data_IF_732746082675
#
_entry.id   IF_732746082675
#
_cell.length_a   1.000
_cell.length_b   1.000
_cell.length_c   1.000
_cell.angle_alpha   90.00
_cell.angle_beta   90.00
_cell.angle_gamma   90.00
#
_symmetry.space_group_name_H-M   'P 1'
#
loop_
_entity.id
_entity.type
_entity.pdbx_description
1 polymer ?
#
# COMPACT_ATOMS: atom_id res chain seq x y z
N UNK A 1 11.27 -22.80 15.01
CA UNK A 1 11.14 -20.89 15.05
C UNK A 1 10.65 -20.51 13.46
N UNK A 2 9.35 -20.62 13.96
CA UNK A 2 8.47 -20.20 12.40
C UNK A 2 8.65 -18.98 12.05
N UNK A 3 9.61 -19.04 11.09
CA UNK A 3 10.05 -17.53 10.51
C UNK A 3 8.67 -16.91 9.80
N UNK A 4 8.32 -15.55 10.61
CA UNK A 4 7.62 -14.76 10.34
C UNK A 4 8.01 -14.56 8.63
N UNK A 5 6.90 -14.28 7.91
CA UNK A 5 7.58 -13.70 6.54
C UNK A 5 7.09 -12.06 6.92
N UNK A 6 7.95 -11.00 6.46
CA UNK A 6 7.71 -9.77 6.47
C UNK A 6 6.23 -9.81 5.47
N UNK A 7 5.73 -8.78 5.60
CA UNK A 7 4.45 -8.39 5.16
C UNK A 7 4.69 -8.14 3.85
N UNK A 8 3.83 -8.10 2.47
CA UNK A 8 4.19 -7.33 1.26
C UNK A 8 3.16 -6.59 1.26
N UNK A 9 3.71 -5.15 1.09
CA UNK A 9 2.94 -4.05 1.14
C UNK A 9 2.86 -3.05 -0.83
N UNK A 10 1.80 -3.03 -1.44
CA UNK A 10 1.89 -2.76 -2.35
C UNK A 10 1.64 -0.76 -2.37
N UNK A 11 2.05 0.07 -3.05
CA UNK A 11 2.03 1.39 -2.50
C UNK A 11 2.03 1.93 -4.09
N UNK A 12 0.52 2.67 -4.58
CA UNK A 12 0.68 3.27 -5.24
C UNK A 12 1.34 4.49 -5.72
N UNK A 13 2.30 4.81 -6.60
CA UNK A 13 3.18 5.76 -6.89
C UNK A 13 2.89 6.54 -7.92
N UNK A 14 1.48 5.87 -8.37
CA UNK A 14 1.66 7.37 -9.74
C UNK A 14 0.91 8.51 -9.22
N UNK A 15 1.12 9.54 -9.77
CA UNK A 15 0.91 11.11 -9.61
C UNK A 15 0.26 11.40 -11.04
N UNK A 16 -1.51 11.31 -10.75
CA UNK A 16 -2.29 11.93 -12.15
C UNK A 16 -2.60 12.91 -11.14
N UNK A 17 -4.06 13.59 -12.35
CA UNK A 17 -5.34 13.97 -11.85
C UNK A 17 -5.92 13.48 -10.57
N UNK A 18 -5.58 12.39 -10.45
CA UNK A 18 -6.77 11.82 -8.87
C UNK A 18 -6.05 11.09 -8.30
N UNK A 19 -4.91 10.85 -8.71
CA UNK A 19 -3.96 10.10 -7.86
C UNK A 19 -2.88 11.16 -6.83
N UNK A 20 -2.43 10.53 -5.78
CA UNK A 20 -1.42 11.65 -5.36
C UNK A 20 -0.23 10.83 -4.65
N UNK A 21 0.36 9.92 -5.48
CA UNK A 21 1.29 9.02 -5.62
C UNK A 21 2.43 9.70 -4.35
N UNK A 22 2.65 10.94 -4.52
CA UNK A 22 4.16 11.38 -3.42
C UNK A 22 3.14 11.39 -2.27
N UNK A 23 2.64 11.34 -2.35
CA UNK A 23 1.55 11.46 -0.37
C UNK A 23 1.57 9.71 -0.43
N UNK A 24 1.38 8.93 -1.16
CA UNK A 24 1.65 7.57 -1.13
C UNK A 24 3.02 7.17 -0.35
N UNK A 25 4.33 7.93 -1.32
CA UNK A 25 6.01 7.60 -1.02
C UNK A 25 5.81 7.89 0.69
N UNK A 26 5.42 9.18 0.71
CA UNK A 26 5.41 10.24 2.14
C UNK A 26 5.06 9.23 3.12
N UNK A 27 3.64 8.09 2.93
CA UNK A 27 3.26 7.39 3.65
C UNK A 27 4.49 6.48 4.00
N UNK A 28 5.08 5.82 3.17
CA UNK A 28 6.13 4.46 3.04
C UNK A 28 7.36 5.43 3.83
N UNK A 29 7.65 6.51 3.79
CA UNK A 29 8.97 7.08 4.41
C UNK A 29 8.92 6.72 5.68
N UNK A 30 7.15 7.42 6.00
CA UNK A 30 6.72 7.54 7.49
C UNK A 30 6.87 5.79 8.52
N UNK A 31 6.28 5.06 8.20
CA UNK A 31 6.50 3.23 7.81
C UNK A 31 7.81 2.92 8.58
N UNK A 32 8.93 3.39 7.60
CA UNK A 32 10.46 3.18 7.69
C UNK A 32 10.93 3.60 8.49
N UNK A 33 10.92 5.47 9.00
CA UNK A 33 10.84 6.29 9.96
C UNK A 33 10.68 5.31 11.35
N UNK A 34 9.41 4.95 11.52
CA UNK A 34 9.26 4.10 12.49
C UNK A 34 9.90 2.69 12.45
N UNK A 35 10.56 1.96 11.52
CA UNK A 35 10.86 1.03 11.85
C UNK A 35 10.34 0.06 11.33
N UNK A 36 9.30 0.57 10.26
CA UNK A 36 8.20 -1.12 9.64
C UNK A 36 9.28 -1.52 8.94
N UNK A 37 9.35 -3.15 9.01
CA UNK A 37 9.85 -4.28 8.09
C UNK A 37 8.95 -4.60 6.74
N UNK A 38 8.85 -4.59 5.79
CA UNK A 38 8.43 -5.44 4.72
C UNK A 38 9.02 -5.12 3.43
N UNK A 39 7.93 -6.06 2.48
CA UNK A 39 8.32 -6.26 1.21
C UNK A 39 8.04 -5.39 0.36
N UNK A 40 8.44 -4.10 -0.11
CA UNK A 40 8.20 -3.15 -0.40
C UNK A 40 7.58 -3.29 -2.05
N UNK A 41 6.64 -2.63 -2.54
CA UNK A 41 6.25 -3.07 -3.66
C UNK A 41 5.75 -1.50 -4.58
N UNK A 42 6.21 -1.00 -5.47
CA UNK A 42 5.47 0.31 -6.07
C UNK A 42 4.63 -0.18 -7.43
N UNK A 43 3.63 0.88 -7.77
CA UNK A 43 3.14 0.69 -8.58
C UNK A 43 3.22 1.91 -9.36
N UNK A 44 3.70 2.54 -10.16
CA UNK A 44 4.30 3.31 -11.33
C UNK A 44 3.72 3.69 -12.49
N UNK A 45 3.95 4.74 -13.04
CA UNK A 45 3.84 4.72 -14.76
C UNK A 45 5.17 5.13 -15.67
N UNK A 46 6.04 5.02 -14.82
CA UNK A 46 7.52 5.26 -15.20
C UNK A 46 7.50 7.26 -15.72
N UNK A 47 7.24 7.74 -14.58
CA UNK A 47 7.13 9.50 -14.95
C UNK A 47 8.49 9.60 -14.03
N UNK A 48 9.84 10.15 -14.77
CA UNK A 48 10.62 10.43 -13.89
C UNK A 48 10.75 10.96 -12.63
N UNK A 49 9.96 11.60 -11.93
CA UNK A 49 9.80 12.41 -10.76
C UNK A 49 9.17 11.50 -9.74
N UNK A 50 8.41 10.44 -10.22
CA UNK A 50 8.19 9.23 -9.84
C UNK A 50 9.21 8.05 -9.34
N UNK A 51 9.84 7.75 -10.35
CA UNK A 51 10.78 7.12 -10.59
C UNK A 51 12.56 7.77 -9.30
N UNK A 52 12.87 9.00 -9.44
CA UNK A 52 13.41 9.70 -8.48
C UNK A 52 12.89 9.45 -7.62
N UNK A 53 12.00 9.83 -7.15
CA UNK A 53 11.51 9.51 -5.29
C UNK A 53 11.50 8.40 -4.74
N UNK A 54 11.04 7.56 -5.46
CA UNK A 54 11.13 5.81 -5.37
C UNK A 54 12.74 5.53 -5.34
N UNK A 55 13.87 5.87 -6.28
CA UNK A 55 15.08 5.34 -6.23
C UNK A 55 15.83 5.86 -4.63
N UNK A 56 15.34 7.85 -4.73
CA UNK A 56 15.60 8.27 -3.55
C UNK A 56 15.11 7.30 -2.33
N UNK A 57 13.85 6.80 -1.83
CA UNK A 57 13.61 6.34 -1.08
C UNK A 57 14.51 4.46 -0.73
N UNK A 58 15.06 4.56 -1.68
CA UNK A 58 16.17 3.37 -1.47
C UNK A 58 17.17 3.49 -1.43
N UNK A 59 17.55 4.40 -1.52
CA UNK A 59 18.79 4.47 -1.09
C UNK A 59 19.21 4.95 0.30
N UNK A 60 17.96 6.35 0.77
CA UNK A 60 17.78 6.86 1.54
C UNK A 60 18.14 5.55 3.37
N UNK A 61 16.78 4.51 2.65
CA UNK A 61 16.42 3.23 3.45
C UNK A 61 17.00 1.96 3.64
N UNK A 62 17.97 2.33 2.32
CA UNK A 62 18.94 0.59 2.33
C UNK A 62 17.43 -0.60 1.34
N UNK A 63 16.28 0.07 1.43
CA UNK A 63 15.08 -1.30 0.67
C UNK A 63 15.35 -1.77 -0.06
N UNK A 64 15.14 -3.34 -0.77
CA UNK A 64 15.17 -3.39 -1.94
C UNK A 64 13.71 -3.51 -1.85
N UNK A 65 13.27 -2.55 -3.22
CA UNK A 65 11.37 -2.72 -4.29
C UNK A 65 11.79 -2.97 -5.69
N UNK A 66 10.70 -3.46 -5.76
CA UNK A 66 9.97 -3.96 -6.61
C UNK A 66 9.02 -2.86 -7.48
N UNK A 67 9.38 -2.62 -8.73
CA UNK A 67 8.23 -2.55 -9.66
C UNK A 67 6.99 -3.45 -9.63
N UNK A 68 5.74 -3.13 -9.73
CA UNK A 68 4.81 -4.00 -9.98
C UNK A 68 4.00 -3.78 -10.99
N UNK A 69 3.79 -4.45 -11.80
CA UNK A 69 2.97 -4.28 -12.81
C UNK A 69 1.69 -5.25 -12.98
N UNK A 70 0.45 -4.83 -12.84
CA UNK A 70 -0.73 -5.28 -12.63
C UNK A 70 -0.95 -6.19 -14.37
N UNK A 71 -0.88 -6.08 -15.01
CA UNK A 71 -0.76 -6.88 -16.22
C UNK A 71 -0.43 -8.42 -16.48
N UNK A 72 1.16 -8.62 -15.52
CA UNK A 72 1.88 -9.48 -15.76
C UNK A 72 1.81 -10.27 -13.97
N UNK A 73 1.61 -9.37 -13.33
CA UNK A 73 1.73 -9.96 -11.93
C UNK A 73 0.93 -10.29 -11.29
N UNK A 74 1.04 -11.84 -10.82
CA UNK A 74 0.39 -12.42 -9.96
C UNK A 74 0.55 -12.74 -8.46
N UNK A 75 0.75 -11.86 -7.96
CA UNK A 75 1.40 -11.79 -6.46
C UNK A 75 0.56 -11.49 -5.59
N UNK A 76 0.31 -12.00 -4.45
CA UNK A 76 -0.72 -11.60 -3.57
C UNK A 76 0.02 -10.03 -2.94
N UNK A 77 -0.24 -9.02 -2.26
CA UNK A 77 0.27 -8.34 -1.10
C UNK A 77 -0.84 -8.51 0.51
N UNK A 78 -0.50 -8.34 1.45
CA UNK A 78 -1.18 -8.12 2.49
C UNK A 78 -1.85 -6.96 2.64
N UNK A 79 -1.44 -5.65 2.40
CA UNK A 79 -1.89 -4.61 2.10
C UNK A 79 -1.55 -3.86 0.86
N UNK A 80 -2.52 -2.97 0.19
CA UNK A 80 -2.66 -1.89 -0.55
C UNK A 80 -2.31 -0.66 -0.18
N UNK A 81 -1.97 0.92 -0.42
CA UNK A 81 -1.47 2.06 0.00
C UNK A 81 -2.16 2.79 -1.32
N UNK A 82 -3.08 3.41 -1.26
CA UNK A 82 -3.43 4.78 -2.26
C UNK A 82 -3.46 5.50 -1.42
N UNK A 83 -3.45 6.58 -2.57
CA UNK A 83 -3.86 8.25 -1.79
C UNK A 83 -4.55 9.13 -3.27
N UNK A 84 -5.20 9.72 -3.15
CA UNK A 84 -5.65 10.59 -4.20
C UNK A 84 -7.01 11.38 -3.44
N UNK A 85 -7.50 12.13 -4.84
CA UNK A 85 -8.74 12.92 -4.48
C UNK A 85 -10.11 11.86 -4.67
N UNK A 86 -9.86 10.69 -5.59
CA UNK A 86 -10.87 9.59 -5.69
C UNK A 86 -10.17 8.27 -6.32
N UNK A 87 -11.00 7.17 -6.25
CA UNK A 87 -10.37 5.91 -6.57
C UNK A 87 -10.27 6.59 -8.58
N UNK A 88 -9.63 5.93 -9.11
CA UNK A 88 -9.20 5.89 -10.51
C UNK A 88 -9.87 4.66 -11.33
N UNK A 89 -11.05 5.00 -12.01
CA UNK A 89 -11.61 3.55 -12.59
C UNK A 89 -10.98 2.97 -13.85
N UNK A 90 -9.63 2.62 -13.50
CA UNK A 90 -8.78 1.91 -14.65
C UNK A 90 -8.66 0.88 -13.68
N UNK A 91 -8.01 -0.09 -14.94
CA UNK A 91 -8.18 -1.65 -14.79
C UNK A 91 -6.61 -2.40 -13.71
N UNK A 92 -5.60 -1.04 -13.87
CA UNK A 92 -4.36 -1.22 -13.05
C UNK A 92 -4.72 -1.04 -11.87
N UNK A 93 -5.25 -0.18 -11.49
CA UNK A 93 -5.80 0.17 -10.01
C UNK A 93 -6.97 -0.71 -8.84
N UNK A 94 -8.01 -1.65 -10.15
CA UNK A 94 -9.02 -3.31 -10.38
C UNK A 94 -8.10 -3.72 -9.79
N UNK A 95 -7.12 -3.99 -10.77
CA UNK A 95 -6.07 -5.81 -10.29
C UNK A 95 -5.55 -5.35 -9.24
N UNK A 96 -4.75 -4.10 -8.58
CA UNK A 96 -3.99 -3.73 -7.40
C UNK A 96 -4.75 -3.99 -6.20
N UNK A 97 -6.01 -3.56 -6.16
CA UNK A 97 -7.54 -3.95 -5.66
C UNK A 97 -7.51 -5.65 -5.55
N UNK A 98 -7.87 -6.19 -6.20
CA UNK A 98 -8.00 -7.81 -6.81
C UNK A 98 -6.57 -8.91 -6.20
N UNK A 99 -5.28 -8.21 -5.72
CA UNK A 99 -4.11 -8.53 -5.36
C UNK A 99 -4.10 -8.71 -3.60
N UNK A 100 -4.37 -7.44 -3.35
CA UNK A 100 -4.35 -7.19 -2.26
C UNK A 100 -5.27 -7.44 -1.30
N UNK A 101 -5.07 -8.18 0.00
CA UNK A 101 -5.89 -8.29 1.10
C UNK A 101 -6.69 -7.59 1.77
N UNK A 102 -5.93 -6.22 2.29
CA UNK A 102 -6.36 -4.86 2.72
C UNK A 102 -6.43 -4.01 1.66
N UNK A 103 -6.76 -3.08 1.15
CA UNK A 103 -6.75 -1.80 0.77
C UNK A 103 -6.74 -0.50 2.06
N UNK A 104 -5.73 0.32 2.32
CA UNK A 104 -6.10 1.53 2.70
C UNK A 104 -5.70 2.75 1.80
N UNK A 105 -6.90 3.20 1.90
CA UNK A 105 -7.11 4.59 0.66
C UNK A 105 -6.99 5.68 1.52
N UNK A 106 -6.21 6.94 1.34
CA UNK A 106 -6.53 7.98 1.56
C UNK A 106 -7.17 9.44 0.66
N UNK A 107 -8.34 9.66 0.73
CA UNK A 107 -9.26 9.73 -0.31
C UNK A 107 -9.69 11.09 0.36
N UNK A 108 -9.59 12.26 -0.33
CA UNK A 108 -10.41 14.29 -0.06
C UNK A 108 -11.67 13.69 -0.60
N UNK A 109 -12.26 13.41 -1.51
CA UNK A 109 -13.89 12.30 -1.86
C UNK A 109 -13.68 11.50 -1.25
N UNK A 110 -14.58 10.92 -1.01
CA UNK A 110 -15.63 9.90 -0.48
C UNK A 110 -16.56 8.97 -1.75
N UNK A 111 -16.70 10.25 -2.66
CA UNK A 111 -17.44 9.85 -3.82
C UNK A 111 -16.96 8.88 -5.03
N UNK A 112 -18.26 7.32 -4.58
CA UNK A 112 -18.09 6.06 -5.48
C UNK A 112 -16.84 5.33 -4.94
N UNK A 113 -16.48 5.18 -3.22
CA UNK A 113 -15.83 4.00 -2.85
C UNK A 113 -16.53 2.71 -3.72
N UNK A 114 -15.21 1.76 -3.70
CA UNK A 114 -15.77 0.70 -4.66
C UNK A 114 -16.52 -0.37 -3.30
N UNK A 115 -17.17 -0.92 -3.53
CA UNK A 115 -17.88 -1.60 -2.92
C UNK A 115 -17.49 -3.24 -2.75
N UNK A 116 -16.35 -3.18 -1.91
CA UNK A 116 -15.50 -4.41 -1.36
C UNK A 116 -15.26 -4.34 -0.11
N UNK A 117 -15.52 -5.62 0.40
CA UNK A 117 -15.26 -5.81 1.72
C UNK A 117 -13.50 -5.38 2.73
N UNK A 118 -12.84 -5.10 1.48
CA UNK A 118 -11.66 -4.63 2.16
C UNK A 118 -10.90 -3.54 2.06
N UNK A 119 -11.64 -2.63 1.73
CA UNK A 119 -11.15 -1.19 1.17
C UNK A 119 -11.33 -0.57 2.83
N UNK A 120 -10.60 0.26 3.50
CA UNK A 120 -10.46 1.03 4.25
C UNK A 120 -10.06 2.22 3.99
N UNK A 121 -11.25 3.58 3.79
CA UNK A 121 -11.28 4.68 3.43
C UNK A 121 -10.83 5.79 4.65
N UNK A 122 -10.05 6.47 4.24
CA UNK A 122 -9.55 7.62 5.52
C UNK A 122 -9.61 8.89 4.58
N UNK A 123 -10.58 10.02 5.25
CA UNK A 123 -11.11 11.28 4.57
C UNK A 123 -9.56 12.25 4.52
N UNK A 124 -9.03 12.64 3.17
CA UNK A 124 -8.03 13.68 3.18
C UNK A 124 -6.67 12.63 3.31
N UNK A 125 -5.48 13.58 2.67
CA UNK A 125 -4.12 13.35 2.73
C UNK A 125 -3.82 13.28 4.03
N UNK A 126 -3.91 12.97 5.12
CA UNK A 126 -2.96 13.05 6.42
C UNK A 126 -2.14 12.15 6.07
N UNK A 127 -0.51 12.36 5.74
CA UNK A 127 0.11 10.90 5.75
C UNK A 127 0.86 10.29 6.83
N UNK A 128 0.97 11.34 8.15
CA UNK A 128 1.01 10.71 8.96
C UNK A 128 -0.04 10.11 9.73
N UNK A 129 -1.48 10.53 9.84
CA UNK A 129 -2.52 9.55 9.86
C UNK A 129 -3.22 8.16 9.25
N UNK A 130 -2.55 8.34 7.99
CA UNK A 130 -2.39 7.08 7.02
C UNK A 130 -1.14 6.38 7.20
N UNK A 131 -0.17 6.61 7.64
CA UNK A 131 1.17 5.79 7.99
C UNK A 131 0.87 4.91 9.07
N UNK A 132 0.32 5.99 10.31
CA UNK A 132 -0.26 5.05 12.21
C UNK A 132 -1.20 3.71 11.58
N UNK A 133 -2.12 4.27 10.77
CA UNK A 133 -3.37 3.46 10.42
C UNK A 133 -3.03 2.19 9.92
N UNK A 134 -1.65 2.24 8.66
CA UNK A 134 -1.05 1.28 7.98
C UNK A 134 -0.34 0.87 8.88
N UNK A 135 0.10 1.01 9.94
CA UNK A 135 1.43 0.56 10.67
C UNK A 135 0.27 -0.33 11.34
N UNK A 136 -1.00 0.14 11.94
CA UNK A 136 -1.90 -0.21 13.07
C UNK A 136 -2.25 -2.25 12.19
N UNK A 137 -2.60 -1.82 10.70
CA UNK A 137 -3.00 -3.29 9.89
C UNK A 137 -2.29 -4.21 9.93
N UNK A 138 -0.62 -3.83 9.70
CA UNK A 138 0.28 -4.38 9.30
C UNK A 138 0.81 -5.53 10.64
N UNK A 139 0.41 -4.68 11.67
CA UNK A 139 0.73 -5.42 13.29
C UNK A 139 -0.29 -6.34 13.57
N UNK A 140 -1.61 -6.07 12.93
CA UNK A 140 -2.44 -6.75 13.30
C UNK A 140 -2.92 -8.46 12.69
N UNK A 141 -2.32 -8.41 11.35
CA UNK A 141 -2.18 -9.36 10.27
C UNK A 141 -0.59 -10.26 10.72
N UNK A 142 0.24 -9.33 11.86
CA UNK A 142 0.98 -10.77 12.53
C UNK A 142 0.36 -11.38 13.67
N UNK A 143 -0.50 -10.75 14.09
CA UNK A 143 -0.70 -11.44 15.53
C UNK A 143 -2.07 -12.55 14.83
N UNK A 144 -2.52 -12.43 13.62
CA UNK A 144 -3.55 -13.62 13.89
C UNK A 144 -2.87 -14.89 12.39
N UNK A 145 -1.79 -14.26 11.94
CA UNK A 145 -1.04 -15.54 11.61
C UNK A 145 -0.29 -16.01 12.18
N UNK A 146 0.04 -15.90 13.56
CA UNK A 146 0.89 -16.36 14.37
C UNK A 146 -0.49 -17.07 15.53
N UNK A 147 -1.51 -17.02 15.65
CA UNK A 147 -2.57 -17.73 16.17
C UNK A 147 -3.27 -19.02 15.19
N UNK A 148 -2.78 -20.22 15.39
CA UNK A 148 -4.02 -21.03 14.68
C UNK A 148 -4.31 -21.54 16.05
N UNK A 149 -5.53 -20.35 16.24
CA UNK A 149 -6.72 -20.38 17.11
C UNK A 149 -7.55 -21.05 15.91
N UNK A 150 -7.43 -22.32 15.95
CA UNK A 150 -8.84 -22.94 14.59
C UNK A 150 -10.30 -22.90 15.34
N UNK A 151 -10.77 -22.06 13.76
CA UNK A 151 -12.38 -21.54 14.33
C UNK A 151 -12.60 -23.23 13.57
N UNK A 152 -12.33 -24.06 13.99
CA UNK A 152 -13.42 -25.03 13.27
C UNK A 152 -15.17 -24.79 13.90
N UNK A 153 -15.81 -24.60 13.21
CA UNK A 153 -16.88 -25.13 13.27
C UNK A 153 -17.86 -24.36 12.14
#
# INVERSE_FOLDING_TARGET
MLMVKAPRVLVDARETDLLRGFHALAVTECLLRAGMKADWHFLTEGDPDEQLAIASLRFDWSIAVSSWDGRTATEDFDLYVIVGDAFPADPTTEAALQAARLTLAGLTSASELPVRPAVLCMLGHDTAALAGMAATLLRAEHITSGSSLGWRR
#
